data_IF_025318143576
#
_entry.id   IF_025318143576
#
_cell.length_a   1.000
_cell.length_b   1.000
_cell.length_c   1.000
_cell.angle_alpha   90.00
_cell.angle_beta   90.00
_cell.angle_gamma   90.00
#
_symmetry.space_group_name_H-M   'P 1'
#
loop_
_entity.id
_entity.type
_entity.pdbx_description
1 polymer ?
#
# COMPACT_ATOMS: atom_id res chain seq x y z
N UNK A 1 -1.23 1.75 40.33
CA UNK A 1 -2.01 1.51 39.06
C UNK A 1 -1.36 2.77 38.00
N UNK A 2 -0.67 2.72 37.14
CA UNK A 2 0.17 3.49 36.26
C UNK A 2 -0.91 3.55 34.97
N UNK A 3 -1.09 4.91 35.07
CA UNK A 3 -2.35 4.96 34.07
C UNK A 3 -1.22 5.14 32.50
N UNK A 4 -1.25 4.17 32.18
CA UNK A 4 -0.64 4.50 30.10
C UNK A 4 -1.70 5.64 29.73
N UNK A 5 -1.00 6.46 29.55
CA UNK A 5 -1.51 7.74 28.98
C UNK A 5 -0.71 7.41 27.44
N UNK A 6 -2.15 6.79 26.73
CA UNK A 6 -2.24 7.09 25.11
C UNK A 6 -1.82 7.99 24.78
N UNK A 7 -0.60 8.74 24.25
CA UNK A 7 -0.46 9.66 23.43
C UNK A 7 -1.30 9.90 22.11
N UNK A 8 -2.21 10.58 21.83
CA UNK A 8 -3.06 10.73 21.01
C UNK A 8 -2.20 11.35 19.45
N UNK A 9 -1.98 10.84 18.71
CA UNK A 9 -0.88 11.60 17.95
C UNK A 9 -1.37 12.98 17.47
N UNK A 10 -0.90 14.32 17.55
CA UNK A 10 -1.25 15.23 16.92
C UNK A 10 -1.52 14.90 15.07
N UNK A 11 -2.59 15.53 14.44
CA UNK A 11 -2.60 15.16 12.90
C UNK A 11 -1.93 15.74 11.84
N UNK A 12 -1.37 16.51 12.55
CA UNK A 12 -0.07 16.92 11.72
C UNK A 12 1.10 15.88 11.81
N UNK A 13 1.28 14.94 12.45
CA UNK A 13 2.63 14.46 12.35
C UNK A 13 2.20 13.84 11.38
N UNK A 14 1.13 12.67 11.37
CA UNK A 14 0.73 11.43 10.02
C UNK A 14 0.95 11.64 8.87
N UNK A 15 1.31 13.56 8.55
CA UNK A 15 1.29 13.86 6.84
C UNK A 15 2.93 14.39 6.57
N UNK A 16 3.90 14.09 7.31
CA UNK A 16 5.23 14.48 6.98
C UNK A 16 5.94 13.37 6.25
N UNK A 17 5.88 12.48 6.74
CA UNK A 17 6.51 11.10 6.01
C UNK A 17 6.12 9.54 5.63
N UNK A 18 5.08 9.51 4.61
CA UNK A 18 4.53 8.73 4.51
C UNK A 18 5.38 7.33 3.71
N UNK A 19 6.77 7.25 4.14
CA UNK A 19 7.42 6.30 2.85
C UNK A 19 7.80 5.40 3.72
N UNK A 20 7.52 3.96 3.75
CA UNK A 20 8.09 2.65 4.58
C UNK A 20 9.31 2.80 4.07
N UNK A 21 10.70 2.89 4.94
CA UNK A 21 12.25 2.67 4.67
C UNK A 21 12.87 1.50 5.62
N UNK A 22 13.03 0.56 4.73
CA UNK A 22 13.59 -0.85 5.85
C UNK A 22 14.71 -0.07 6.64
N UNK A 23 15.48 0.42 5.60
CA UNK A 23 16.93 0.62 6.29
C UNK A 23 16.75 2.05 7.40
N UNK A 24 15.98 2.56 7.61
CA UNK A 24 15.61 3.41 9.13
C UNK A 24 14.80 2.65 10.42
N UNK A 25 14.28 1.48 9.77
CA UNK A 25 13.68 0.51 11.19
C UNK A 25 14.08 -0.39 11.58
N UNK A 26 14.91 -1.27 10.41
CA UNK A 26 15.45 -2.48 10.74
C UNK A 26 16.68 -2.47 10.59
N UNK A 27 17.82 -3.00 11.48
CA UNK A 27 19.02 -3.34 11.31
C UNK A 27 19.90 -3.13 9.40
N UNK A 28 21.37 -3.11 9.93
CA UNK A 28 21.72 -2.85 8.38
C UNK A 28 22.08 -3.88 7.57
N UNK A 29 22.00 -4.31 6.35
CA UNK A 29 21.83 -5.28 5.73
C UNK A 29 20.70 -6.46 6.16
N UNK A 30 19.80 -6.21 6.55
CA UNK A 30 18.53 -7.19 6.92
C UNK A 30 17.84 -7.92 5.52
N UNK A 31 17.55 -9.01 5.28
CA UNK A 31 16.95 -9.24 4.49
C UNK A 31 15.62 -8.96 4.22
N UNK A 32 14.91 -8.11 3.22
CA UNK A 32 13.65 -7.70 3.01
C UNK A 32 12.57 -8.59 2.96
N UNK A 33 12.92 -10.10 3.03
CA UNK A 33 11.94 -10.90 3.16
C UNK A 33 11.75 -11.21 4.35
N UNK A 34 12.70 -11.24 5.16
CA UNK A 34 12.24 -11.59 6.90
C UNK A 34 11.26 -10.44 7.51
N UNK A 35 11.32 -9.41 6.91
CA UNK A 35 10.24 -8.27 7.59
C UNK A 35 9.17 -8.28 6.89
N UNK A 36 8.54 -9.50 6.01
CA UNK A 36 6.99 -9.66 5.62
C UNK A 36 6.94 -11.05 6.18
N UNK A 37 6.25 -10.99 7.46
CA UNK A 37 5.91 -12.09 8.06
C UNK A 37 4.31 -12.77 7.55
N UNK A 38 4.02 -13.94 6.61
CA UNK A 38 2.88 -14.15 6.78
C UNK A 38 2.64 -15.02 8.22
N UNK A 39 1.57 -14.79 8.21
CA UNK A 39 0.78 -16.17 9.35
C UNK A 39 0.43 -17.63 8.67
N UNK A 40 0.06 -18.54 9.59
CA UNK A 40 -0.33 -19.86 9.51
C UNK A 40 -1.31 -20.33 8.60
N UNK A 41 -2.56 -19.14 8.58
CA UNK A 41 -3.48 -19.22 7.31
C UNK A 41 -2.82 -18.78 6.36
N UNK A 42 -1.83 -18.48 5.89
CA UNK A 42 -1.01 -17.26 4.68
C UNK A 42 -2.42 -16.46 4.46
N UNK A 43 -3.02 -16.13 5.10
CA UNK A 43 -3.92 -14.72 4.72
C UNK A 43 -3.53 -13.47 4.68
N UNK A 44 -2.86 -12.94 5.68
CA UNK A 44 -1.93 -12.17 6.06
C UNK A 44 -1.12 -11.57 5.94
N UNK A 45 0.04 -10.83 5.57
CA UNK A 45 1.22 -10.60 5.43
C UNK A 45 1.63 -9.48 6.15
N UNK A 46 2.16 -9.93 7.62
CA UNK A 46 2.26 -8.76 8.83
C UNK A 46 3.61 -8.20 8.49
N UNK A 47 3.65 -7.02 9.02
CA UNK A 47 5.29 -5.99 9.06
C UNK A 47 6.05 -6.66 10.47
N UNK A 48 6.96 -7.35 10.47
CA UNK A 48 8.35 -7.76 11.40
C UNK A 48 8.15 -6.83 12.01
N UNK A 49 7.92 -7.20 13.78
CA UNK A 49 8.89 -6.00 14.45
C UNK A 49 10.17 -5.66 14.81
N UNK A 50 10.13 -4.53 14.53
CA UNK A 50 11.69 -3.70 13.99
C UNK A 50 12.70 -4.18 15.30
N UNK A 51 12.34 -4.52 16.37
CA UNK A 51 13.10 -4.88 17.96
C UNK A 51 13.78 -6.01 17.98
N UNK A 52 12.93 -6.87 16.96
CA UNK A 52 12.35 -8.45 16.96
C UNK A 52 13.74 -9.13 16.41
N UNK A 53 14.08 -10.34 17.06
CA UNK A 53 15.28 -11.12 16.57
C UNK A 53 14.82 -12.47 15.98
N UNK A 54 15.70 -11.96 15.10
CA UNK A 54 15.16 -14.10 14.00
C UNK A 54 15.07 -14.95 15.21
N UNK A 55 14.02 -15.76 14.89
CA UNK A 55 14.12 -17.14 15.65
C UNK A 55 15.27 -18.28 15.82
N UNK A 56 15.92 -18.80 16.47
CA UNK A 56 16.82 -19.53 16.38
C UNK A 56 16.28 -21.11 15.61
N UNK A 57 15.24 -21.33 15.75
CA UNK A 57 14.95 -22.51 15.01
C UNK A 57 14.30 -22.42 13.47
N UNK A 58 13.66 -21.06 12.96
CA UNK A 58 13.00 -20.38 11.41
C UNK A 58 13.40 -19.65 11.20
N UNK A 59 14.29 -18.98 11.41
CA UNK A 59 14.99 -17.04 11.26
C UNK A 59 13.77 -16.30 11.18
N UNK A 60 12.75 -16.88 11.67
CA UNK A 60 11.27 -15.74 11.29
C UNK A 60 11.51 -14.96 12.64
N UNK A 61 10.78 -12.94 12.38
CA UNK A 61 11.01 -12.39 13.19
C UNK A 61 9.37 -12.14 13.64
N UNK A 62 9.47 -12.00 14.92
CA UNK A 62 7.94 -11.73 15.57
C UNK A 62 7.15 -10.36 14.71
N UNK A 63 5.89 -11.17 14.07
CA UNK A 63 4.97 -9.72 13.74
C UNK A 63 4.59 -8.70 14.54
N UNK A 64 4.05 -7.71 13.63
CA UNK A 64 3.61 -6.70 14.10
C UNK A 64 1.91 -7.03 14.21
N UNK A 65 1.09 -7.33 14.85
CA UNK A 65 0.01 -8.13 14.27
C UNK A 65 -1.63 -7.20 14.17
N UNK A 66 -1.07 -6.08 14.42
CA UNK A 66 -1.89 -4.48 13.97
C UNK A 66 -0.73 -4.08 12.97
N UNK A 67 -0.23 -4.48 11.96
CA UNK A 67 0.11 -3.75 11.12
C UNK A 67 0.75 -4.69 9.93
N UNK A 68 -0.11 -4.37 8.45
CA UNK A 68 0.17 -5.36 7.16
C UNK A 68 0.86 -4.70 6.38
N UNK A 69 1.11 -5.78 5.63
CA UNK A 69 1.45 -5.25 3.95
C UNK A 69 0.39 -5.09 3.21
N UNK A 70 0.25 -4.76 1.96
CA UNK A 70 -0.84 -5.23 0.84
C UNK A 70 0.17 -4.43 -0.20
N UNK A 71 0.20 -5.86 -1.16
CA UNK A 71 1.44 -5.40 -2.06
C UNK A 71 -0.07 -4.93 -3.16
N UNK A 72 0.82 -4.22 -4.61
CA UNK A 72 -0.21 -3.78 -5.56
C UNK A 72 0.30 -3.26 -6.66
N UNK A 73 -0.01 -3.79 -7.65
CA UNK A 73 0.13 -3.86 -9.00
C UNK A 73 -0.93 -3.42 -10.19
N UNK A 74 0.14 -2.58 -11.08
CA UNK A 74 -0.93 -2.22 -12.09
C UNK A 74 -0.70 -2.91 -13.46
N UNK A 75 -1.49 -3.28 -14.36
CA UNK A 75 -0.73 -3.95 -15.72
C UNK A 75 -1.43 -3.34 -16.80
N UNK A 76 -1.05 -2.60 -18.19
CA UNK A 76 -1.71 -2.18 -19.19
C UNK A 76 -1.21 -3.23 -20.20
N UNK A 77 -2.56 -3.53 -21.23
CA UNK A 77 -1.63 -4.19 -22.68
C UNK A 77 -1.99 -3.07 -23.34
N UNK A 78 -1.09 -2.99 -24.48
CA UNK A 78 -1.40 -1.69 -25.86
C UNK A 78 -1.21 -0.49 -24.95
N UNK A 79 -0.99 -0.18 -23.95
CA UNK A 79 -0.48 1.09 -23.09
C UNK A 79 -0.13 1.96 -24.20
N UNK A 80 -0.64 2.90 -24.44
CA UNK A 80 -0.74 4.36 -25.44
C UNK A 80 -1.31 4.50 -26.57
N UNK A 81 -2.13 3.11 -26.62
CA UNK A 81 -3.20 2.65 -28.46
C UNK A 81 -4.43 3.24 -27.44
N UNK A 82 -5.62 3.36 -28.92
CA UNK A 82 -7.15 3.28 -28.25
C UNK A 82 -7.42 2.27 -27.93
N UNK A 83 -7.21 0.64 -27.88
CA UNK A 83 -7.94 -0.25 -27.60
C UNK A 83 -7.13 -0.69 -26.63
N UNK A 84 -5.92 0.11 -25.77
CA UNK A 84 -5.04 -0.29 -24.32
C UNK A 84 -6.83 -0.73 -23.57
N UNK A 85 -5.78 -1.55 -22.39
CA UNK A 85 -6.67 -2.74 -21.41
C UNK A 85 -5.73 -2.39 -20.35
N UNK A 86 -6.58 -2.29 -18.81
CA UNK A 86 -5.60 -2.12 -18.21
C UNK A 86 -6.22 -3.36 -16.86
N UNK A 87 -5.46 -3.89 -16.11
CA UNK A 87 -6.23 -4.58 -14.84
C UNK A 87 -5.22 -4.18 -13.66
N UNK A 88 -5.71 -4.60 -12.40
CA UNK A 88 -5.08 -4.39 -11.18
C UNK A 88 -5.02 -5.62 -10.62
N UNK A 89 -3.84 -5.56 -9.38
CA UNK A 89 -3.38 -6.77 -8.72
C UNK A 89 -3.45 -6.32 -7.12
N UNK A 90 -4.23 -6.89 -6.56
CA UNK A 90 -4.30 -6.29 -4.75
C UNK A 90 -3.70 -7.65 -3.86
N UNK A 91 -2.92 -7.82 -3.31
CA UNK A 91 -2.61 -9.05 -2.68
C UNK A 91 -2.25 -8.72 -0.83
N UNK A 92 -2.50 -9.33 -0.30
CA UNK A 92 -2.60 -9.36 0.87
C UNK A 92 -1.67 -10.99 1.56
N UNK A 93 -2.57 -11.98 1.14
CA UNK A 93 -1.52 -13.32 1.33
C UNK A 93 -2.13 -14.07 0.62
N UNK A 94 -1.28 -15.48 0.47
CA UNK A 94 -1.40 -16.86 -0.45
C UNK A 94 -2.80 -16.84 -0.33
N UNK A 95 -3.37 -17.25 0.76
CA UNK A 95 -4.65 -17.50 0.71
C UNK A 95 -6.02 -16.57 1.11
N UNK A 96 -5.93 -15.39 1.36
CA UNK A 96 -6.72 -14.48 1.84
C UNK A 96 -8.00 -14.12 0.65
N UNK A 97 -9.00 -13.92 0.91
CA UNK A 97 -9.95 -13.52 0.38
C UNK A 97 -10.07 -12.26 0.14
N UNK A 98 -9.23 -11.32 0.73
CA UNK A 98 -9.10 -10.14 -0.04
C UNK A 98 -8.17 -9.62 -1.19
N UNK A 99 -7.82 -10.93 -1.78
CA UNK A 99 -6.60 -10.74 -2.86
C UNK A 99 -7.89 -9.99 -3.98
N UNK A 100 -7.71 -9.09 -5.07
CA UNK A 100 -8.13 -9.08 -6.05
C UNK A 100 -7.39 -9.06 -7.16
N UNK A 101 -7.73 -9.51 -8.55
CA UNK A 101 -7.56 -9.24 -9.40
C UNK A 101 -8.70 -8.69 -10.58
N UNK A 102 -8.65 -7.71 -10.81
CA UNK A 102 -9.86 -7.20 -11.47
C UNK A 102 -9.48 -6.13 -12.85
N UNK A 103 -10.16 -6.12 -14.36
CA UNK A 103 -10.19 -5.66 -15.18
C UNK A 103 -10.95 -4.21 -15.02
N UNK A 104 -9.96 -2.76 -15.28
CA UNK A 104 -10.57 -1.90 -15.38
C UNK A 104 -10.92 -1.92 -16.90
N UNK A 105 -12.30 -0.76 -16.46
CA UNK A 105 -13.60 -0.78 -17.49
C UNK A 105 -13.85 1.03 -17.62
N UNK A 106 -12.89 1.61 -17.60
CA UNK A 106 -13.05 2.76 -17.86
C UNK A 106 -11.79 2.73 -19.50
N UNK A 107 -12.80 3.90 -19.99
CA UNK A 107 -12.07 4.47 -21.78
C UNK A 107 -10.38 5.02 -21.05
N UNK A 108 -9.54 4.84 -21.91
CA UNK A 108 -9.02 5.49 -22.15
C UNK A 108 -7.52 4.98 -20.91
N UNK A 109 -7.30 3.80 -20.69
CA UNK A 109 -6.71 3.49 -19.25
C UNK A 109 -5.04 3.62 -20.13
N UNK A 110 -4.17 3.83 -19.02
CA UNK A 110 -2.82 3.71 -18.96
C UNK A 110 -1.82 2.81 -17.74
N UNK A 111 -0.63 2.88 -18.20
CA UNK A 111 0.09 1.52 -17.04
C UNK A 111 -0.31 2.82 -15.63
N UNK A 112 -0.11 4.22 -15.62
CA UNK A 112 0.37 5.08 -14.04
C UNK A 112 -1.56 4.69 -13.94
N UNK A 113 -2.49 4.89 -15.02
CA UNK A 113 -3.89 4.52 -14.00
C UNK A 113 -4.05 3.59 -13.38
N UNK A 114 -3.50 2.54 -14.49
CA UNK A 114 -3.48 1.04 -13.57
C UNK A 114 -2.88 1.33 -12.23
N UNK A 115 -1.62 1.47 -11.87
CA UNK A 115 -0.80 1.62 -10.64
C UNK A 115 -1.86 2.37 -9.45
N UNK A 116 -2.40 3.43 -10.43
CA UNK A 116 -3.16 4.16 -9.01
C UNK A 116 -4.19 3.51 -8.30
N UNK A 117 -5.07 2.71 -9.94
CA UNK A 117 -6.31 2.24 -9.16
C UNK A 117 -5.83 0.92 -8.13
N UNK A 118 -5.16 0.11 -9.05
CA UNK A 118 -4.43 -0.52 -7.43
C UNK A 118 -4.31 -0.08 -6.30
N UNK A 119 -3.87 0.76 -5.92
CA UNK A 119 -3.26 1.81 -4.41
C UNK A 119 -4.59 2.00 -3.92
N UNK A 120 -5.60 2.89 -4.85
CA UNK A 120 -6.97 3.13 -4.75
C UNK A 120 -8.02 2.01 -4.15
N UNK A 121 -7.90 0.56 -4.85
CA UNK A 121 -8.63 -0.24 -4.54
C UNK A 121 -8.12 -0.94 -2.81
N UNK A 122 -6.59 -0.72 -2.71
CA UNK A 122 -6.33 -1.80 -1.57
C UNK A 122 -6.41 -0.70 -0.71
N UNK A 123 -6.35 0.53 -0.59
CA UNK A 123 -6.83 1.73 0.64
C UNK A 123 -8.33 1.17 0.69
N UNK A 124 -9.31 1.24 -0.31
CA UNK A 124 -11.03 0.84 0.03
C UNK A 124 -11.15 -0.42 0.77
N UNK A 125 -10.15 -1.36 0.25
CA UNK A 125 -9.97 -2.60 1.10
C UNK A 125 -9.52 -2.83 2.54
N UNK A 126 -9.00 -1.91 2.68
CA UNK A 126 -8.20 -1.05 3.82
C UNK A 126 -9.15 -0.55 4.65
N UNK A 127 -9.98 0.47 4.46
CA UNK A 127 -11.59 0.68 5.20
C UNK A 127 -12.30 -0.33 5.15
N UNK A 128 -12.47 -1.63 4.71
CA UNK A 128 -13.45 -2.60 4.92
C UNK A 128 -13.21 -3.26 6.03
N UNK A 129 -11.72 -3.59 6.03
CA UNK A 129 -10.90 -4.54 7.25
C UNK A 129 -10.84 -3.71 8.32
N UNK A 130 -10.94 -2.38 8.41
CA UNK A 130 -11.06 -1.52 9.67
C UNK A 130 -11.96 -1.40 9.92
N UNK A 131 -13.43 -1.21 9.17
CA UNK A 131 -14.85 -1.48 9.70
C UNK A 131 -15.35 -2.68 9.74
N UNK A 132 -14.70 -3.52 9.41
CA UNK A 132 -15.00 -5.22 9.58
C UNK A 132 -14.38 -5.75 10.81
N UNK A 133 -13.19 -5.46 11.33
CA UNK A 133 -12.38 -5.63 12.39
C UNK A 133 -11.71 -7.08 11.75
N UNK A 134 -11.52 -7.37 10.53
CA UNK A 134 -11.04 -8.50 9.14
C UNK A 134 -9.79 -9.40 10.23
N UNK A 135 -9.30 -8.49 10.95
CA UNK A 135 -7.47 -9.24 11.52
C UNK A 135 -8.37 -9.31 12.92
N UNK A 136 -9.17 -9.57 13.97
CA UNK A 136 -9.61 -10.10 15.07
C UNK A 136 -9.86 -8.74 15.54
N UNK A 137 -9.43 -9.09 16.95
CA UNK A 137 -9.86 -8.13 18.25
C UNK A 137 -8.85 -7.07 18.47
N UNK A 138 -7.89 -7.18 18.13
CA UNK A 138 -6.80 -6.32 17.75
C UNK A 138 -7.22 -5.14 16.91
N UNK A 139 -7.11 -3.66 17.09
CA UNK A 139 -7.56 -2.96 15.74
C UNK A 139 -6.13 -2.61 14.82
N UNK A 140 -6.07 -2.55 13.64
CA UNK A 140 -5.40 -2.06 12.69
C UNK A 140 -4.77 -1.00 12.74
N UNK A 141 -3.52 -0.89 12.73
CA UNK A 141 -2.85 0.55 13.25
C UNK A 141 -2.16 0.91 12.05
N UNK A 142 -1.33 0.05 11.31
CA UNK A 142 -0.14 0.28 10.34
C UNK A 142 -0.53 -0.45 9.24
N UNK A 143 -0.72 0.15 7.43
CA UNK A 143 -0.70 -0.92 6.62
C UNK A 143 0.52 0.08 6.08
N UNK A 144 1.10 -0.98 5.00
CA UNK A 144 2.17 -0.73 4.10
C UNK A 144 1.76 -1.37 2.58
N UNK A 145 1.41 0.21 2.00
CA UNK A 145 1.03 -0.31 0.20
C UNK A 145 2.55 -0.66 -0.30
N UNK A 146 2.55 -1.51 -0.32
CA UNK A 146 4.01 -2.08 -1.39
C UNK A 146 3.74 -2.07 -2.80
N UNK A 147 4.47 -1.42 -3.45
CA UNK A 147 4.57 -1.07 -5.24
C UNK A 147 6.03 -1.53 -5.51
N UNK A 148 6.22 -1.73 -6.73
CA UNK A 148 7.25 -1.38 -7.89
C UNK A 148 6.97 -0.49 -8.77
N UNK A 149 5.33 0.38 -8.56
CA UNK A 149 5.65 1.90 -9.29
C UNK A 149 6.51 2.95 -8.48
N UNK A 150 7.58 3.68 -9.06
CA UNK A 150 7.48 4.61 -8.66
C UNK A 150 6.66 5.85 -8.96
N UNK A 151 5.67 6.18 -9.66
CA UNK A 151 4.77 6.72 -10.27
C UNK A 151 3.36 6.72 -8.84
N UNK A 152 3.28 5.66 -8.15
CA UNK A 152 2.44 5.35 -7.12
C UNK A 152 3.07 6.10 -5.72
N UNK A 153 4.46 5.60 -5.52
CA UNK A 153 5.07 5.38 -4.56
C UNK A 153 5.47 6.99 -4.39
N UNK A 154 6.44 7.61 -5.24
CA UNK A 154 6.67 9.08 -4.89
C UNK A 154 5.61 10.08 -5.44
N UNK A 155 4.64 9.84 -6.24
CA UNK A 155 3.46 10.37 -5.89
C UNK A 155 2.92 11.02 -4.33
N UNK A 156 2.90 9.44 -3.71
CA UNK A 156 1.74 9.75 -2.35
C UNK A 156 3.07 10.13 -1.47
N UNK A 157 4.57 9.88 -1.60
CA UNK A 157 5.42 9.95 -0.37
C UNK A 157 6.28 11.34 -0.51
N UNK A 158 6.23 11.97 -2.16
CA UNK A 158 6.61 13.15 -2.17
C UNK A 158 5.91 14.43 -2.69
N UNK A 159 5.30 13.73 -4.60
CA UNK A 159 4.80 14.59 -4.83
C UNK A 159 3.59 15.47 -4.39
N UNK A 160 2.62 14.67 -3.76
CA UNK A 160 1.04 15.16 -3.23
C UNK A 160 1.14 16.36 -3.08
N UNK A 161 1.79 16.82 -1.63
CA UNK A 161 2.11 17.48 -0.37
C UNK A 161 2.30 18.49 -1.32
N UNK A 162 3.24 18.82 -2.28
CA UNK A 162 3.30 20.18 -3.71
C UNK A 162 1.78 20.42 -3.99
N UNK A 163 1.50 19.23 -4.14
CA UNK A 163 0.03 19.06 -5.38
C UNK A 163 -0.72 19.93 -4.06
N UNK A 164 -0.95 19.32 -3.01
CA UNK A 164 -2.18 20.21 -2.31
C UNK A 164 -2.07 21.75 -2.02
N UNK A 165 -1.04 22.54 -1.85
CA UNK A 165 -0.44 23.54 -1.90
C UNK A 165 -0.81 23.79 -3.25
N UNK A 166 -0.81 24.10 -3.85
CA UNK A 166 -0.87 24.84 -5.80
C UNK A 166 -1.96 24.27 -6.76
N UNK A 167 -2.95 23.27 -5.61
CA UNK A 167 -4.18 23.02 -6.16
C UNK A 167 -4.18 21.81 -7.89
N UNK A 168 -2.75 21.07 -7.53
CA UNK A 168 -2.53 19.99 -8.28
C UNK A 168 -2.54 20.28 -9.87
N UNK A 169 -0.96 21.84 -9.59
CA UNK A 169 -0.80 22.05 -11.21
C UNK A 169 0.98 21.79 -11.15
N UNK A 170 0.73 21.62 -12.91
CA UNK A 170 2.42 21.46 -12.92
C UNK A 170 3.01 23.19 -12.82
N UNK A 171 3.91 23.27 -12.82
CA UNK A 171 4.94 24.42 -13.08
C UNK A 171 4.15 25.04 -14.64
N UNK A 172 3.73 24.86 -15.33
CA UNK A 172 2.96 25.09 -16.35
C UNK A 172 1.80 25.85 -15.92
N UNK A 173 1.35 25.59 -15.24
CA UNK A 173 -0.37 25.83 -14.29
C UNK A 173 -1.16 25.25 -15.27
N UNK A 174 -1.28 24.38 -15.71
CA UNK A 174 -1.55 22.65 -16.25
C UNK A 174 -1.95 21.97 -15.02
N UNK A 175 -3.12 21.28 -15.13
CA UNK A 175 -3.70 20.30 -13.93
C UNK A 175 -2.63 19.31 -14.55
N UNK A 176 -2.18 18.42 -13.13
CA UNK A 176 -1.06 17.39 -12.84
C UNK A 176 -2.06 16.23 -13.55
N UNK A 177 -1.26 15.44 -14.69
CA UNK A 177 -2.07 14.24 -14.99
C UNK A 177 -2.39 13.43 -13.93
N UNK A 178 -3.46 12.38 -14.28
CA UNK A 178 -4.46 11.68 -13.07
C UNK A 178 -4.23 12.03 -11.91
N UNK A 179 -4.28 14.07 -12.01
CA UNK A 179 -4.49 14.62 -10.62
C UNK A 179 -5.58 14.26 -10.11
N UNK A 180 -6.91 13.57 -10.13
CA UNK A 180 -7.88 12.90 -9.80
C UNK A 180 -7.80 11.93 -8.55
N UNK A 181 -7.24 10.85 -9.47
CA UNK A 181 -6.86 9.51 -8.52
C UNK A 181 -5.69 9.88 -7.40
N UNK A 182 -4.71 10.66 -7.65
CA UNK A 182 -3.95 11.15 -6.60
C UNK A 182 -4.83 11.91 -5.75
N UNK A 183 -5.78 12.67 -5.88
CA UNK A 183 -7.16 13.48 -4.88
C UNK A 183 -7.91 12.42 -4.28
N UNK A 184 -8.30 10.81 -4.70
CA UNK A 184 -8.70 10.33 -4.39
C UNK A 184 -7.77 8.86 -3.00
N UNK A 185 -6.62 9.11 -3.90
CA UNK A 185 -5.88 8.03 -3.09
C UNK A 185 -5.63 9.16 -1.24
N UNK A 186 -5.52 10.57 -1.44
CA UNK A 186 -5.10 11.30 -0.33
C UNK A 186 -6.54 11.13 0.46
N UNK A 187 -7.71 11.30 -0.09
CA UNK A 187 -8.46 10.97 0.99
C UNK A 187 -8.84 10.01 1.20
N UNK A 188 -8.54 8.59 0.86
CA UNK A 188 -9.02 7.73 1.27
C UNK A 188 -7.54 7.35 2.51
N UNK A 189 -6.49 7.87 2.66
CA UNK A 189 -5.16 7.80 3.32
C UNK A 189 -5.82 8.57 4.56
N UNK A 190 -6.28 9.96 4.02
CA UNK A 190 -6.44 11.11 4.91
C UNK A 190 -7.95 10.25 6.02
N UNK A 191 -8.94 9.29 5.44
CA UNK A 191 -10.16 8.78 5.99
C UNK A 191 -9.48 7.70 6.87
N UNK A 192 -8.46 6.88 6.29
CA UNK A 192 -7.35 5.81 7.47
C UNK A 192 -6.83 6.85 8.28
N UNK A 193 -6.29 7.77 8.23
CA UNK A 193 -5.27 8.01 9.39
C UNK A 193 -6.11 9.26 10.30
N UNK A 194 -7.50 9.00 9.94
CA UNK A 194 -9.07 9.74 11.03
C UNK A 194 -9.28 8.20 11.66
N UNK A 195 -8.83 7.34 11.15
CA UNK A 195 -9.17 5.87 12.09
C UNK A 195 -8.63 5.37 12.76
N UNK A 196 -7.20 6.06 13.31
CA UNK A 196 -5.88 5.67 13.68
C UNK A 196 -5.37 4.70 12.87
N UNK A 197 -5.37 4.96 11.90
CA UNK A 197 -4.19 3.81 11.06
C UNK A 197 -3.40 4.80 9.95
N UNK A 198 -2.24 3.99 10.38
CA UNK A 198 -0.67 4.83 10.02
C UNK A 198 -1.05 4.00 8.21
N UNK A 199 -1.15 5.25 7.61
CA UNK A 199 -0.59 4.25 5.82
C UNK A 199 0.87 5.15 5.19
N UNK A 200 1.43 4.27 5.04
CA UNK A 200 3.18 4.32 4.27
C UNK A 200 2.88 3.43 3.41
N UNK A 201 3.82 3.91 2.30
CA UNK A 201 4.35 3.49 1.02
C UNK A 201 5.63 2.83 0.99
N UNK A 202 6.12 1.71 0.18
CA UNK A 202 7.17 0.60 -0.35
C UNK A 202 7.54 0.50 -1.46
N UNK A 203 8.28 2.10 -1.58
CA UNK A 203 9.04 1.31 -3.49
C UNK A 203 10.01 0.13 -2.97
N UNK A 204 9.58 -1.08 -3.84
CA UNK A 204 10.13 -2.51 -3.94
C UNK A 204 10.62 -2.79 -5.65
N UNK A 205 12.21 -4.05 -5.32
CA UNK A 205 12.15 -3.58 -6.67
C UNK A 205 11.22 -4.89 -7.54
N UNK A 206 10.87 -5.07 -8.83
CA UNK A 206 9.88 -5.83 -9.22
C UNK A 206 9.55 -7.23 -8.94
N UNK A 207 11.20 -8.04 -8.53
CA UNK A 207 10.93 -9.51 -7.53
C UNK A 207 10.37 -9.84 -6.80
N UNK A 208 10.12 -8.24 -5.43
CA UNK A 208 9.53 -8.31 -4.79
C UNK A 208 8.06 -8.24 -5.13
N UNK A 209 7.52 -8.31 -5.85
CA UNK A 209 6.37 -7.76 -6.37
C UNK A 209 5.30 -8.70 -6.97
N UNK A 210 5.76 -9.97 -7.13
CA UNK A 210 5.09 -11.17 -7.74
C UNK A 210 3.88 -11.14 -7.88
N UNK A 211 3.63 -11.49 -6.36
CA UNK A 211 2.18 -11.89 -6.29
C UNK A 211 0.88 -11.07 -6.63
N UNK A 212 1.35 -9.89 -6.53
CA UNK A 212 0.44 -8.60 -7.12
C UNK A 212 0.45 -8.26 -8.90
N UNK A 213 1.50 -8.41 -9.53
CA UNK A 213 1.83 -8.39 -10.54
C UNK A 213 1.11 -9.83 -11.41
N UNK A 214 1.31 -11.11 -10.58
CA UNK A 214 0.53 -11.85 -10.70
C UNK A 214 -0.87 -12.26 -10.83
N UNK A 215 -1.46 -11.30 -9.99
CA UNK A 215 -3.00 -10.99 -9.76
C UNK A 215 -3.80 -10.00 -11.28
N UNK A 216 -2.69 -8.98 -11.03
CA UNK A 216 -2.85 -7.82 -12.43
C UNK A 216 -2.53 -8.57 -13.65
N UNK A 217 -2.03 -9.71 -13.98
CA UNK A 217 -2.27 -10.07 -15.45
C UNK A 217 -2.90 -11.02 -15.24
N UNK A 218 -3.52 -12.23 -14.19
CA UNK A 218 -4.73 -13.14 -13.96
C UNK A 218 -5.62 -12.61 -15.11
N UNK A 219 -6.18 -10.77 -14.60
CA UNK A 219 -7.44 -10.43 -15.37
C UNK A 219 -7.65 -10.29 -16.28
N UNK A 220 -6.49 -10.40 -17.37
CA UNK A 220 -7.05 -10.59 -18.39
C UNK A 220 -7.35 -11.80 -19.25
N UNK A 221 -7.50 -12.70 -18.60
CA UNK A 221 -7.10 -13.91 -18.75
C UNK A 221 -9.32 -14.48 -18.24
N UNK A 222 -9.43 -13.97 -17.54
CA UNK A 222 -11.02 -13.93 -17.19
C UNK A 222 -12.35 -13.37 -18.11
#
# INVERSE_FOLDING_TARGET
MATNAHHQPDDREWVQDRKFEPSSRYRDGIDLDLIQVTNDDEDWTYVACEDGRPCSDCDCIAPHVDSIFIAVDGACRGNGQANAKAAVGVFFGRRSTYNQSVLLTEPHVTNQIAELSAGILALKQAKDIVRTKALGDEPLHTIVIKADSDYLVKGMTEWVFKWETNGYKTAKRKLVENAKLFQELRELVGDLNRSNVEVLFWRVPREMNKEADKLANQAFRD
#
